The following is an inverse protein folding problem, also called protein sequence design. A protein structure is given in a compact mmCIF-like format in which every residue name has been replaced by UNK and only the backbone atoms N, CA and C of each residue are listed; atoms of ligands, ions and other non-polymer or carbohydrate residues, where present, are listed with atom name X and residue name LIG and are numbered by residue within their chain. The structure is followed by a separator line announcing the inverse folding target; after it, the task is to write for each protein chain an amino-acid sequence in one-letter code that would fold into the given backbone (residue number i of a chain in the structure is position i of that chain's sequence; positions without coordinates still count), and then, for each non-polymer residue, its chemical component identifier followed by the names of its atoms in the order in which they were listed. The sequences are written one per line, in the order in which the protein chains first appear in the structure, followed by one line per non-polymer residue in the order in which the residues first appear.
data_IF_509072543898
#
_entry.id   IF_509072543898
#
_cell.length_a   1.000
_cell.length_b   1.000
_cell.length_c   1.000
_cell.angle_alpha   90.00
_cell.angle_beta   90.00
_cell.angle_gamma   90.00
#
_symmetry.space_group_name_H-M   'P 1'
#
loop_
_entity.id
_entity.type
_entity.pdbx_description
1 polymer ?
#
# COMPACT_ATOMS: atom_id res chain seq x y z
N UNK A 1 -26.31 -8.72 -12.51
CA UNK A 1 -26.23 -10.45 -12.76
C UNK A 1 -25.27 -10.92 -12.97
N UNK A 2 -24.79 -10.18 -14.17
CA UNK A 2 -23.27 -10.78 -14.73
C UNK A 2 -22.04 -10.53 -13.78
N UNK A 3 -22.03 -8.73 -13.45
CA UNK A 3 -20.92 -8.64 -12.50
C UNK A 3 -20.81 -9.94 -11.04
N UNK A 4 -21.93 -10.33 -10.80
CA UNK A 4 -22.11 -10.84 -9.42
C UNK A 4 -21.45 -12.78 -10.39
N UNK A 5 -22.17 -12.85 -10.92
CA UNK A 5 -21.64 -14.36 -11.76
C UNK A 5 -19.94 -13.94 -11.78
N UNK A 6 -19.61 -13.35 -12.62
CA UNK A 6 -18.08 -13.09 -12.51
C UNK A 6 -17.41 -12.92 -11.30
N UNK A 7 -17.75 -12.66 -10.40
CA UNK A 7 -16.87 -12.39 -9.20
C UNK A 7 -17.28 -13.80 -7.97
N UNK A 8 -18.47 -14.57 -8.34
CA UNK A 8 -18.59 -15.64 -7.58
C UNK A 8 -18.16 -17.02 -8.37
N UNK A 9 -17.42 -16.57 -9.55
CA UNK A 9 -16.52 -17.31 -10.71
C UNK A 9 -15.13 -17.16 -9.90
N UNK A 10 -14.71 -16.24 -9.89
CA UNK A 10 -13.37 -15.93 -9.19
C UNK A 10 -12.97 -16.41 -7.96
N UNK A 11 -14.10 -15.89 -7.28
CA UNK A 11 -13.84 -16.83 -5.85
C UNK A 11 -13.64 -18.47 -5.76
N UNK A 12 -14.40 -19.02 -6.86
CA UNK A 12 -14.86 -20.33 -6.79
C UNK A 12 -13.83 -20.77 -8.02
N UNK A 13 -12.84 -19.99 -9.07
CA UNK A 13 -11.98 -20.60 -9.80
C UNK A 13 -11.05 -21.20 -9.10
N UNK A 14 -10.98 -22.27 -8.25
CA UNK A 14 -9.23 -23.17 -8.02
C UNK A 14 -8.55 -22.21 -7.88
N UNK A 15 -7.08 -23.48 -7.37
CA UNK A 15 -6.11 -22.84 -7.02
C UNK A 15 -5.39 -22.39 -7.93
N UNK A 16 -5.28 -23.07 -9.72
CA UNK A 16 -4.05 -23.19 -10.54
C UNK A 16 -4.73 -21.70 -11.42
N UNK A 17 -5.65 -21.14 -11.73
CA UNK A 17 -6.00 -20.35 -12.48
C UNK A 17 -5.69 -18.60 -12.62
N UNK A 18 -4.62 -18.22 -13.53
CA UNK A 18 -4.25 -16.84 -12.82
C UNK A 18 -5.45 -15.87 -13.51
N UNK A 19 -6.16 -15.13 -12.69
CA UNK A 19 -7.21 -14.26 -13.14
C UNK A 19 -6.67 -12.91 -13.57
N UNK A 20 -5.39 -12.50 -12.70
CA UNK A 20 -4.77 -11.12 -13.12
C UNK A 20 -3.10 -11.07 -12.76
N UNK A 21 -2.64 -10.47 -13.97
CA UNK A 21 -1.41 -9.83 -14.28
C UNK A 21 -1.35 -8.48 -14.29
N UNK A 22 -0.32 -8.55 -13.56
CA UNK A 22 0.12 -7.07 -13.52
C UNK A 22 1.41 -6.74 -13.55
N UNK A 23 2.43 -5.62 -14.53
CA UNK A 23 3.51 -5.48 -14.59
C UNK A 23 3.75 -4.03 -13.99
N UNK A 24 3.93 -4.21 -12.44
CA UNK A 24 4.08 -2.85 -11.73
C UNK A 24 5.77 -2.47 -11.61
N UNK A 25 5.70 -0.80 -11.75
CA UNK A 25 6.90 -0.41 -11.82
C UNK A 25 7.92 -0.37 -10.33
N UNK A 26 8.82 -1.34 -10.75
CA UNK A 26 10.34 -1.71 -10.12
C UNK A 26 9.73 -2.87 -9.47
N UNK A 27 8.57 -3.68 -9.43
CA UNK A 27 8.25 -5.12 -8.98
C UNK A 27 7.85 -6.42 -10.34
N UNK A 28 8.05 -6.07 -11.12
CA UNK A 28 8.30 -6.48 -12.39
C UNK A 28 6.54 -7.70 -12.93
N UNK A 29 6.18 -8.89 -13.29
CA UNK A 29 5.19 -9.52 -13.27
C UNK A 29 4.44 -9.67 -11.67
N UNK A 30 2.94 -9.59 -11.58
CA UNK A 30 2.44 -9.81 -10.34
C UNK A 30 1.48 -10.91 -10.60
N UNK A 31 1.62 -12.12 -10.67
CA UNK A 31 -0.05 -13.18 -10.74
C UNK A 31 -0.57 -12.91 -9.73
N UNK A 32 -1.90 -12.85 -10.04
CA UNK A 32 -3.08 -13.38 -9.13
C UNK A 32 -3.70 -14.82 -9.41
N UNK A 33 -4.06 -15.42 -8.30
CA UNK A 33 -4.17 -16.60 -8.66
C UNK A 33 -5.83 -16.58 -7.66
N UNK A 34 -7.10 -17.57 -8.50
CA UNK A 34 -7.88 -18.06 -7.77
C UNK A 34 -8.12 -17.81 -5.96
N UNK A 35 -7.15 -18.30 -5.28
CA UNK A 35 -6.79 -18.74 -4.51
C UNK A 35 -7.06 -17.23 -3.63
N UNK A 36 -5.87 -15.90 -4.19
CA UNK A 36 -5.72 -15.13 -3.69
C UNK A 36 -6.72 -14.44 -3.77
N UNK A 37 -7.32 -14.01 -4.99
CA UNK A 37 -8.97 -13.27 -5.17
C UNK A 37 -10.01 -13.96 -4.10
N UNK A 38 -9.76 -15.49 -3.62
CA UNK A 38 -10.90 -15.65 -2.75
C UNK A 38 -10.78 -14.84 -1.40
N UNK A 39 -9.43 -14.49 -1.40
CA UNK A 39 -8.97 -13.92 0.27
C UNK A 39 -9.55 -12.26 0.29
N UNK A 40 -10.45 -12.25 -1.38
CA UNK A 40 -11.05 -10.82 -1.46
C UNK A 40 -13.10 -10.93 -0.81
N UNK A 41 -13.40 -12.43 -0.47
CA UNK A 41 -14.70 -12.78 -0.17
C UNK A 41 -15.32 -12.49 1.36
N UNK A 42 -15.98 -12.33 1.24
CA UNK A 42 -16.64 -11.23 2.79
C UNK A 42 -15.99 -12.22 4.13
N UNK A 43 -16.03 -11.73 4.98
CA UNK A 43 -15.21 -12.23 6.03
C UNK A 43 -13.92 -13.15 5.80
N UNK A 44 -13.26 -12.89 5.34
CA UNK A 44 -12.28 -13.26 5.12
C UNK A 44 -10.63 -12.42 5.14
N UNK A 45 -9.68 -13.17 5.72
CA UNK A 45 -8.57 -11.95 5.72
C UNK A 45 -7.59 -12.34 4.71
N UNK A 46 -7.34 -10.81 3.90
CA UNK A 46 -6.57 -10.28 2.84
C UNK A 46 -5.46 -11.02 3.06
N UNK A 47 -4.64 -11.33 1.85
CA UNK A 47 -3.49 -12.25 1.80
C UNK A 47 -2.49 -11.13 1.23
N UNK A 48 -1.29 -10.98 1.36
CA UNK A 48 -0.22 -10.34 1.11
C UNK A 48 0.07 -9.94 -0.76
N UNK A 49 -0.56 -11.01 -1.08
CA UNK A 49 -0.63 -11.03 -2.21
C UNK A 49 -1.63 -9.74 -3.08
N UNK A 50 -3.09 -10.12 -2.94
CA UNK A 50 -4.08 -9.11 -3.40
C UNK A 50 -3.71 -7.47 -2.83
N UNK A 51 -2.92 -7.37 -1.50
CA UNK A 51 -2.46 -6.62 -1.03
C UNK A 51 -1.34 -5.79 -1.84
N UNK A 52 -0.25 -6.38 -2.52
CA UNK A 52 0.50 -6.09 -3.05
C UNK A 52 0.61 -5.60 -4.52
N UNK A 53 -0.56 -6.79 -5.73
CA UNK A 53 -1.57 -6.25 -6.41
C UNK A 53 -2.16 -4.78 -6.17
N UNK A 54 -2.92 -4.67 -5.68
CA UNK A 54 -3.48 -3.88 -5.62
C UNK A 54 -2.65 -1.88 -5.11
N UNK A 55 -1.67 -2.22 -4.26
CA UNK A 55 -0.75 -1.06 -4.12
C UNK A 55 -0.24 -0.82 -5.52
N UNK A 56 0.34 -2.30 -5.90
CA UNK A 56 0.70 -1.51 -7.08
C UNK A 56 -0.06 -0.97 -8.23
N UNK A 57 -1.04 -1.41 -8.03
CA UNK A 57 -2.28 -0.53 -9.62
C UNK A 57 -1.89 0.77 -9.09
N UNK A 58 -1.97 1.25 -7.84
CA UNK A 58 -2.24 2.47 -7.13
C UNK A 58 -0.51 3.60 -7.67
N UNK A 59 0.15 2.53 -7.04
CA UNK A 59 1.34 3.03 -8.24
C UNK A 59 1.40 3.17 -9.14
N UNK A 60 1.14 2.10 -10.55
CA UNK A 60 0.98 2.62 -11.76
C UNK A 60 0.28 3.43 -12.12
N UNK A 61 -1.24 3.82 -11.61
CA UNK A 61 -1.74 5.38 -11.46
C UNK A 61 -1.13 6.54 -11.20
N UNK A 62 -0.70 6.36 -10.29
CA UNK A 62 0.42 7.64 -9.70
C UNK A 62 1.42 8.14 -11.58
N UNK A 63 2.04 6.64 -12.00
CA UNK A 63 3.24 6.71 -13.03
C UNK A 63 2.32 7.74 -13.79
N UNK A 64 1.25 6.56 -14.56
CA UNK A 64 0.28 7.22 -15.25
C UNK A 64 -0.04 8.51 -15.50
N UNK A 65 -0.60 9.15 -14.15
CA UNK A 65 -0.49 10.74 -14.10
C UNK A 65 0.14 12.14 -14.46
N UNK A 66 1.89 11.49 -13.42
CA UNK A 66 2.45 11.99 -13.96
C UNK A 66 4.01 12.13 -15.34
N UNK A 67 3.36 11.16 -15.98
CA UNK A 67 4.18 10.79 -17.53
C UNK A 67 5.47 10.25 -17.59
N UNK A 68 5.85 9.96 -18.18
CA UNK A 68 7.31 9.99 -18.37
C UNK A 68 7.95 10.29 -17.57
N UNK A 69 8.45 11.56 -17.72
CA UNK A 69 9.54 12.16 -17.22
C UNK A 69 8.82 12.83 -15.99
N UNK A 70 7.61 12.72 -15.29
CA UNK A 70 7.00 13.57 -14.31
C UNK A 70 6.98 12.85 -13.08
N UNK A 71 7.48 13.09 -12.22
CA UNK A 71 7.35 12.34 -10.48
C UNK A 71 6.19 12.17 -9.77
N UNK A 72 5.81 11.04 -9.38
CA UNK A 72 4.75 10.54 -8.74
C UNK A 72 4.25 11.39 -7.48
N UNK A 73 3.57 11.82 -7.41
CA UNK A 73 3.01 12.03 -5.82
C UNK A 73 3.39 11.48 -4.76
N UNK A 74 3.15 9.86 -5.05
CA UNK A 74 3.00 8.77 -3.97
C UNK A 74 3.60 7.96 -4.42
N UNK A 75 4.47 7.09 -3.49
CA UNK A 75 5.70 5.72 -3.89
C UNK A 75 4.64 4.69 -3.15
N UNK A 76 4.49 3.70 -3.46
CA UNK A 76 3.96 2.47 -2.57
C UNK A 76 4.59 1.28 -2.51
N UNK A 77 5.40 0.98 -1.58
CA UNK A 77 5.92 -0.11 -0.93
C UNK A 77 5.22 -1.31 -1.04
N UNK A 78 5.62 -2.03 -1.25
CA UNK A 78 5.14 -3.46 -1.19
C UNK A 78 5.40 -4.15 0.54
N UNK A 79 4.28 -5.45 0.73
CA UNK A 79 4.53 -6.05 1.99
C UNK A 79 5.30 -6.20 2.93
N UNK A 80 6.53 -6.10 2.11
CA UNK A 80 8.18 -7.14 2.46
C UNK A 80 9.17 -5.93 2.86
N UNK A 81 8.81 -4.82 2.32
CA UNK A 81 9.42 -3.63 2.72
C UNK A 81 9.99 -2.90 3.99
N UNK A 82 8.63 -3.11 5.13
CA UNK A 82 9.26 -2.86 6.25
C UNK A 82 9.76 -4.60 7.02
N UNK A 83 9.59 -5.29 6.60
CA UNK A 83 9.87 -6.54 6.93
C UNK A 83 11.40 -6.73 6.44
N UNK A 84 11.87 -6.31 5.69
CA UNK A 84 13.38 -5.84 4.91
C UNK A 84 14.02 -5.02 5.75
N UNK A 85 13.41 -3.76 6.60
CA UNK A 85 13.60 -2.94 7.07
C UNK A 85 14.28 -3.21 8.27
N UNK A 86 13.63 -4.03 9.00
CA UNK A 86 13.85 -4.47 9.91
C UNK A 86 14.84 -6.21 10.01
N UNK A 87 15.69 -6.64 10.81
CA UNK A 87 16.36 -7.92 10.88
C UNK A 87 15.83 -8.34 11.32
N UNK A 88 15.76 -10.29 11.22
CA UNK A 88 15.54 -11.23 11.68
C UNK A 88 14.79 -11.00 13.61
N UNK A 89 16.20 -10.67 13.96
CA UNK A 89 15.85 -9.73 15.47
C UNK A 89 15.42 -8.56 15.83
N UNK A 90 14.32 -8.11 14.57
CA UNK A 90 13.54 -7.34 14.92
C UNK A 90 14.70 -5.35 14.59
N UNK A 91 15.83 -5.58 15.09
CA UNK A 91 16.89 -4.50 14.46
C UNK A 91 16.80 -3.76 13.21
N UNK A 92 16.48 -2.05 12.90
CA UNK A 92 16.87 -1.61 12.20
C UNK A 92 17.77 -1.57 11.35
N UNK A 93 17.50 -1.94 10.28
CA UNK A 93 18.68 -2.45 8.87
C UNK A 93 18.56 -1.36 7.68
N UNK A 94 18.77 0.05 7.92
CA UNK A 94 18.65 0.71 5.86
C UNK A 94 19.61 -0.52 5.03
N UNK A 95 20.51 -0.71 4.89
CA UNK A 95 21.11 -1.53 3.95
C UNK A 95 20.47 -2.42 3.11
N UNK A 96 19.69 -3.31 3.95
CA UNK A 96 19.07 -4.17 3.30
C UNK A 96 17.63 -3.81 2.51
N UNK A 97 17.43 -2.40 2.54
CA UNK A 97 16.49 -2.13 1.45
C UNK A 97 16.42 -0.57 0.60
N UNK A 98 18.24 -0.01 1.13
CA UNK A 98 18.47 0.76 -0.01
C UNK A 98 18.47 0.76 -1.20
N UNK A 99 18.68 -0.84 -2.00
CA UNK A 99 18.54 -0.79 -3.37
C UNK A 99 16.87 -0.87 -3.64
N UNK A 100 16.01 -0.95 -3.12
CA UNK A 100 14.71 -0.76 -3.08
C UNK A 100 13.85 0.23 -3.75
N UNK A 101 14.57 1.66 -3.91
CA UNK A 101 14.41 3.36 -3.89
C UNK A 101 15.50 4.01 -4.83
N UNK A 102 15.90 3.20 -5.85
CA UNK A 102 17.36 3.62 -6.63
C UNK A 102 16.45 3.91 -8.08
N UNK A 103 16.45 5.07 -8.28
CA UNK A 103 16.10 6.14 -9.66
C UNK A 103 16.14 5.06 -10.82
N UNK A 104 17.31 4.62 -10.51
CA UNK A 104 17.63 2.67 -12.07
C UNK A 104 16.79 1.67 -12.36
N UNK A 105 16.18 1.72 -10.67
CA UNK A 105 15.10 0.83 -10.36
C UNK A 105 13.42 1.16 -10.49
N UNK A 106 13.07 2.34 -10.46
CA UNK A 106 11.65 2.82 -10.06
C UNK A 106 11.61 3.88 -11.40
N UNK A 107 12.97 4.77 -12.05
CA UNK A 107 12.40 5.50 -12.66
C UNK A 107 12.62 7.18 -12.29
N UNK A 108 12.32 6.75 -10.69
CA UNK A 108 12.16 8.18 -9.82
C UNK A 108 12.97 7.74 -8.15
N UNK A 109 12.77 8.97 -7.30
CA UNK A 109 13.26 8.68 -6.14
C UNK A 109 11.80 8.68 -5.45
N UNK A 110 11.91 7.85 -4.26
CA UNK A 110 10.48 7.76 -3.50
C UNK A 110 10.80 8.70 -2.51
N UNK A 111 12.24 9.21 -2.11
CA UNK A 111 12.24 10.01 -1.31
C UNK A 111 12.18 11.62 -2.07
N UNK A 112 11.85 11.48 -2.85
CA UNK A 112 10.87 13.19 -3.83
C UNK A 112 9.53 13.08 -3.82
N UNK A 113 8.91 11.97 -4.02
CA UNK A 113 7.40 12.02 -3.58
C UNK A 113 6.90 13.02 -2.48
N UNK A 114 5.97 13.30 -2.57
CA UNK A 114 5.19 14.17 -1.53
C UNK A 114 4.89 13.07 -0.33
N UNK A 115 4.67 11.89 -0.41
CA UNK A 115 3.84 10.59 0.32
C UNK A 115 4.76 9.55 0.02
N UNK A 116 5.04 8.45 0.98
CA UNK A 116 5.71 7.11 0.63
C UNK A 116 4.82 6.33 1.65
N UNK A 117 3.60 5.74 1.22
CA UNK A 117 2.90 4.59 1.80
C UNK A 117 3.13 3.73 1.44
N UNK A 118 3.01 2.67 3.20
CA UNK A 118 3.90 1.10 3.29
C UNK A 118 3.15 1.01 4.01
N UNK A 119 2.65 -0.35 3.50
CA UNK A 119 1.81 -1.23 4.02
C UNK A 119 2.55 -1.84 5.26
N UNK A 120 1.94 -2.32 6.60
CA UNK A 120 2.56 -3.21 7.71
C UNK A 120 1.85 -4.16 7.92
N UNK A 121 2.23 -5.11 8.20
CA UNK A 121 1.68 -6.74 8.32
C UNK A 121 2.03 -7.05 9.67
N UNK A 122 1.25 -6.99 10.82
CA UNK A 122 1.30 -7.16 12.27
C UNK A 122 1.05 -8.83 12.84
N UNK A 123 1.13 -9.82 11.77
CA UNK A 123 1.01 -11.20 11.83
C UNK A 123 -0.50 -11.21 11.71
N UNK A 124 -1.62 -10.84 12.18
CA UNK A 124 -3.00 -11.39 11.82
C UNK A 124 -3.67 -9.90 11.72
N UNK A 125 -2.77 -8.37 11.48
CA UNK A 125 -3.29 -7.57 11.20
C UNK A 125 -2.95 -6.71 10.34
N UNK A 126 -3.25 -5.47 9.79
CA UNK A 126 -3.42 -4.64 8.48
C UNK A 126 -3.16 -3.39 9.29
N UNK A 127 -2.28 -2.68 8.82
CA UNK A 127 -2.41 -1.57 9.21
C UNK A 127 -1.85 -0.65 7.69
N UNK A 128 -1.69 1.21 7.94
CA UNK A 128 -1.33 1.73 7.05
C UNK A 128 -0.18 2.67 7.54
N UNK A 129 1.22 2.62 7.30
CA UNK A 129 1.82 3.87 7.50
C UNK A 129 2.38 4.92 6.26
N UNK A 130 2.19 5.54 6.79
CA UNK A 130 2.06 7.13 5.71
C UNK A 130 3.05 7.86 5.99
N UNK A 131 4.71 8.33 4.91
CA UNK A 131 5.64 9.36 5.09
C UNK A 131 4.90 10.38 4.33
N UNK A 132 4.63 11.21 5.29
CA UNK A 132 4.38 12.70 4.19
C UNK A 132 5.86 13.60 4.62
N UNK A 133 6.28 13.32 3.28
CA UNK A 133 7.70 14.18 3.05
C UNK A 133 7.83 15.60 3.54
N UNK A 134 6.39 16.34 2.98
CA UNK A 134 6.28 17.66 3.07
C UNK A 134 6.04 18.06 4.25
N UNK A 135 5.10 17.53 4.99
CA UNK A 135 4.86 18.18 6.22
C UNK A 135 6.07 17.44 7.17
N UNK A 136 6.98 16.32 6.67
CA UNK A 136 7.73 16.07 8.18
C UNK A 136 7.33 15.37 8.96
N UNK A 137 5.98 14.45 8.45
CA UNK A 137 4.99 13.23 9.69
C UNK A 137 5.24 12.13 9.04
N UNK A 138 4.89 11.23 9.79
CA UNK A 138 5.09 9.79 9.91
C UNK A 138 3.24 9.37 10.58
N UNK A 139 2.79 8.92 10.00
CA UNK A 139 1.09 8.37 10.50
C UNK A 139 0.60 7.35 10.62
N UNK A 140 0.33 6.58 11.54
CA UNK A 140 -0.09 5.64 11.57
C UNK A 140 -1.48 5.22 11.12
N UNK A 141 -2.11 4.62 10.57
CA UNK A 141 -3.45 4.52 10.24
C UNK A 141 -3.61 3.22 10.52
N UNK A 142 -4.68 3.02 12.10
CA UNK A 142 -5.11 1.41 12.09
C UNK A 142 -6.47 1.87 12.33
N UNK A 143 -7.35 0.72 11.97
CA UNK A 143 -8.76 0.49 11.80
C UNK A 143 -9.74 0.31 13.42
N UNK A 144 -8.53 -0.32 14.21
CA UNK A 144 -8.67 -0.59 15.81
C UNK A 144 -8.00 -0.17 16.67
N UNK A 145 -7.63 1.51 15.90
CA UNK A 145 -6.65 2.39 16.85
C UNK A 145 -5.56 2.17 17.58
N UNK A 146 -5.06 1.24 17.19
CA UNK A 146 -3.71 0.78 17.64
C UNK A 146 -2.79 1.85 17.90
N UNK A 147 -1.49 1.37 17.80
CA UNK A 147 -0.53 2.65 17.70
C UNK A 147 0.83 1.94 17.70
N UNK A 148 1.89 1.90 16.49
CA UNK A 148 3.19 1.13 16.69
C UNK A 148 4.45 1.94 16.77
N UNK A 149 4.84 2.63 17.87
CA UNK A 149 5.93 3.66 17.90
C UNK A 149 7.09 2.92 17.42
N UNK A 150 7.16 1.79 17.28
CA UNK A 150 8.92 1.50 16.63
C UNK A 150 9.05 1.36 15.33
N UNK A 151 7.57 1.14 14.55
CA UNK A 151 7.60 0.88 13.35
C UNK A 151 7.50 2.64 12.92
N UNK A 152 7.01 3.40 13.68
CA UNK A 152 7.13 5.17 13.08
C UNK A 152 8.20 5.72 13.28
N UNK A 153 8.92 5.59 14.44
CA UNK A 153 10.26 5.32 14.79
C UNK A 153 11.37 5.23 13.62
N UNK A 154 10.94 3.74 13.34
CA UNK A 154 12.21 3.36 12.06
C UNK A 154 11.59 4.21 10.83
N UNK A 155 11.06 4.19 10.94
CA UNK A 155 10.56 4.81 9.43
C UNK A 155 11.22 6.11 9.43
N UNK A 156 10.79 6.71 10.45
CA UNK A 156 11.60 8.35 10.38
C UNK A 156 13.08 8.17 10.07
N UNK A 157 13.56 6.63 11.00
CA UNK A 157 15.00 6.62 10.91
C UNK A 157 15.31 6.81 8.81
N UNK A 158 14.54 5.71 8.34
CA UNK A 158 14.75 4.91 7.28
C UNK A 158 14.63 6.90 6.30
N UNK A 159 13.58 7.43 6.44
CA UNK A 159 14.14 8.59 5.64
C UNK A 159 14.56 9.56 5.82
N UNK A 160 15.91 9.84 7.22
CA UNK A 160 16.96 10.16 6.92
C UNK A 160 18.24 9.89 6.69
N UNK A 161 18.01 8.10 6.78
CA UNK A 161 19.27 7.40 5.93
C UNK A 161 18.61 7.73 4.09
N UNK A 162 18.13 7.41 4.22
CA UNK A 162 17.18 7.98 2.74
C UNK A 162 17.73 8.55 2.03
N UNK A 163 17.49 10.13 2.42
CA UNK A 163 18.06 11.25 1.80
C UNK A 163 19.56 11.75 2.52
N UNK A 164 20.19 10.84 2.92
CA UNK A 164 21.59 11.20 2.88
C UNK A 164 22.31 9.95 2.39
N UNK A 165 21.99 8.76 1.71
CA UNK A 165 22.11 8.12 0.57
C UNK A 165 21.61 8.37 -0.68
N UNK A 166 20.54 9.17 -0.94
CA UNK A 166 20.49 9.04 -2.09
C UNK A 166 20.19 10.79 -2.70
N UNK A 167 20.20 11.58 -1.85
CA UNK A 167 20.24 12.88 -2.07
C UNK A 167 21.88 13.80 -1.41
N UNK A 168 22.22 12.93 -0.86
CA UNK A 168 23.45 13.64 0.10
C UNK A 168 23.26 14.21 0.67
N UNK A 169 22.45 14.59 1.69
CA UNK A 169 21.37 15.70 2.41
C UNK A 169 21.16 15.20 3.67
N UNK A 170 21.51 15.52 4.56
CA UNK A 170 21.76 15.21 6.64
C UNK A 170 20.47 16.07 6.96
N UNK A 171 19.20 15.29 6.98
CA UNK A 171 18.03 15.40 7.30
C UNK A 171 18.11 15.59 9.00
N UNK A 172 17.39 17.04 9.66
CA UNK A 172 17.18 16.36 10.84
C UNK A 172 16.40 15.65 11.70
N UNK A 173 16.23 14.24 12.18
CA UNK A 173 15.64 13.47 12.94
C UNK A 173 14.70 14.34 13.85
N UNK A 174 14.81 15.16 14.52
CA UNK A 174 14.19 16.18 15.32
C UNK A 174 13.23 16.98 14.75
N UNK A 175 12.87 17.16 13.59
CA UNK A 175 12.26 18.14 12.60
C UNK A 175 10.86 17.04 12.15
N UNK A 176 10.61 15.61 12.76
CA UNK A 176 9.66 14.56 11.71
C UNK A 176 8.96 14.72 13.33
N UNK A 177 7.76 14.52 12.78
CA UNK A 177 6.90 13.99 14.01
C UNK A 177 6.01 12.55 13.94
N UNK A 178 5.62 12.15 15.03
CA UNK A 178 4.75 11.17 14.78
C UNK A 178 3.33 11.32 15.27
N UNK A 179 2.50 10.90 14.56
CA UNK A 179 1.00 11.32 14.17
C UNK A 179 -0.14 9.79 14.38
N UNK A 180 -1.11 9.51 15.35
CA UNK A 180 -1.88 8.36 15.32
C UNK A 180 -3.30 9.27 15.12
N UNK A 181 -3.44 9.35 13.94
CA UNK A 181 -4.88 9.31 14.07
C UNK A 181 -6.14 8.67 14.40
N UNK A 182 -7.10 9.25 15.01
CA UNK A 182 -8.37 8.37 15.77
C UNK A 182 -9.35 8.04 15.39
N UNK A 183 -9.73 10.23 14.49
CA UNK A 183 -11.12 10.34 13.87
C UNK A 183 -10.72 9.98 12.37
N UNK A 184 -10.87 8.58 12.33
CA UNK A 184 -10.67 7.14 11.02
C UNK A 184 -12.14 6.63 10.71
N UNK A 185 -12.34 6.21 9.96
CA UNK A 185 -13.11 5.06 9.57
C UNK A 185 -12.49 4.08 10.53
N UNK A 186 -13.34 3.29 11.39
CA UNK A 186 -12.73 2.50 12.11
C UNK A 186 -13.38 0.78 11.52
N UNK A 187 -12.88 -0.52 11.47
CA UNK A 187 -13.43 -2.03 11.57
C UNK A 187 -14.46 -2.22 12.41
N UNK A 188 -15.01 -2.79 12.73
CA UNK A 188 -16.23 -3.04 13.60
C UNK A 188 -15.87 -5.00 13.81
N UNK A 189 -15.33 -5.72 12.68
CA UNK A 189 -15.26 -7.09 13.00
C UNK A 189 -13.62 -7.53 12.88
N UNK A 190 -13.22 -8.91 12.78
CA UNK A 190 -12.11 -9.02 12.76
C UNK A 190 -11.06 -9.66 11.36
N UNK A 191 -12.15 -8.94 10.76
CA UNK A 191 -11.76 -9.14 9.07
C UNK A 191 -11.21 -8.53 8.04
N UNK A 192 -11.54 -7.13 8.10
CA UNK A 192 -11.81 -6.37 7.33
C UNK A 192 -10.42 -5.47 7.44
N UNK A 193 -9.64 -5.20 8.27
CA UNK A 193 -8.14 -5.15 8.40
C UNK A 193 -7.53 -4.63 7.07
N UNK A 194 -7.14 -5.52 6.29
CA UNK A 194 -6.84 -5.39 5.10
C UNK A 194 -7.19 -4.59 3.78
N UNK A 195 -8.78 -4.29 4.03
CA UNK A 195 -10.00 -3.67 3.28
C UNK A 195 -9.76 -2.40 3.64
N UNK A 196 -9.59 -1.82 5.38
CA UNK A 196 -9.58 -0.45 5.52
C UNK A 196 -8.25 -0.32 5.31
N UNK A 197 -7.16 -0.91 5.22
CA UNK A 197 -5.80 -0.39 4.90
C UNK A 197 -5.79 0.15 3.68
N UNK A 198 -6.04 -0.97 2.98
CA UNK A 198 -6.37 -0.65 1.23
C UNK A 198 -7.20 0.63 0.25
N UNK A 199 -7.99 0.84 1.59
CA UNK A 199 -8.67 2.12 1.52
C UNK A 199 -8.07 3.49 2.12
N UNK A 200 -7.23 3.42 3.45
CA UNK A 200 -6.83 4.58 3.62
C UNK A 200 -5.78 4.59 2.48
N UNK A 201 -4.89 3.96 2.06
CA UNK A 201 -4.07 4.12 0.95
C UNK A 201 -4.58 4.84 -0.24
N UNK A 202 -5.64 4.58 -0.72
CA UNK A 202 -5.82 4.80 -1.83
C UNK A 202 -6.12 6.55 -1.26
N UNK A 203 -7.57 6.43 -0.62
CA UNK A 203 -7.91 8.11 -0.23
C UNK A 203 -6.69 8.86 -0.12
N UNK A 204 -5.53 8.63 1.19
CA UNK A 204 -4.60 9.15 1.37
C UNK A 204 -3.79 9.61 -0.20
N UNK A 205 -3.58 8.90 -1.58
CA UNK A 205 -2.65 8.87 -2.12
C UNK A 205 -3.27 10.38 -3.09
N UNK A 206 -5.05 10.50 -3.21
CA UNK A 206 -5.62 11.33 -3.73
C UNK A 206 -5.92 12.61 -3.03
N UNK A 207 -5.96 12.46 -1.68
CA UNK A 207 -6.03 13.54 -0.53
C UNK A 207 -4.41 14.72 -0.71
N UNK A 208 -5.83 16.28 -1.05
CA UNK A 208 -4.54 17.10 -0.37
C UNK A 208 -4.42 17.24 1.75
N UNK A 209 -3.78 18.36 1.39
CA UNK A 209 -3.39 18.58 2.91
C UNK A 209 -4.62 19.13 3.60
N UNK A 210 -5.57 19.68 3.36
CA UNK A 210 -7.28 20.28 3.74
C UNK A 210 -7.87 19.21 4.07
N UNK A 211 -7.98 18.52 2.44
CA UNK A 211 -8.53 16.56 2.67
C UNK A 211 -8.31 15.52 4.09
N UNK A 212 -6.68 15.73 4.51
CA UNK A 212 -6.46 15.15 5.38
C UNK A 212 -6.72 15.62 6.92
N UNK A 213 -7.00 17.16 7.22
CA UNK A 213 -6.89 18.08 8.22
C UNK A 213 -8.28 17.84 8.62
N UNK A 214 -9.53 17.78 7.43
CA UNK A 214 -11.05 17.31 7.32
C UNK A 214 -11.18 15.81 7.59
N UNK A 215 -10.19 14.42 7.84
CA UNK A 215 -10.74 13.46 7.56
C UNK A 215 -11.61 12.98 6.32
N UNK A 216 -11.16 13.78 5.53
CA UNK A 216 -12.24 13.51 4.06
C UNK A 216 -12.05 11.81 4.15
N UNK A 217 -12.66 11.05 4.40
CA UNK A 217 -12.32 10.30 4.08
C UNK A 217 -13.66 9.44 4.27
N UNK A 218 -14.32 8.53 2.91
CA UNK A 218 -16.08 8.59 2.57
C UNK A 218 -16.42 7.24 2.91
N UNK A 219 -15.44 6.94 3.04
CA UNK A 219 -15.69 4.91 3.40
C UNK A 219 -16.24 4.49 4.93
N UNK A 220 -16.47 3.51 5.26
CA UNK A 220 -17.19 3.20 6.92
C UNK A 220 -17.35 1.59 6.37
N UNK A 221 -17.41 0.73 7.69
CA UNK A 221 -17.66 -0.96 7.83
C UNK A 221 -18.40 -1.22 6.77
N UNK A 222 -19.84 -0.56 6.78
CA UNK A 222 -20.95 -1.26 5.71
C UNK A 222 -20.99 -0.79 4.14
N UNK A 223 -19.60 -0.36 4.37
CA UNK A 223 -19.39 -0.54 2.45
C UNK A 223 -17.85 -1.48 2.52
N UNK A 224 -17.85 -2.60 3.50
CA UNK A 224 -16.71 -2.74 2.63
C UNK A 224 -16.71 -4.39 2.22
N UNK A 225 -18.58 -4.96 2.18
CA UNK A 225 -18.86 -5.64 1.24
C UNK A 225 -19.02 -5.42 -0.38
N UNK A 226 -18.99 -4.24 -0.43
CA UNK A 226 -19.20 -3.82 -1.85
C UNK A 226 -17.88 -3.12 -2.27
N UNK A 227 -16.92 -2.79 -1.37
CA UNK A 227 -15.77 -2.55 -1.66
C UNK A 227 -14.41 -3.42 -1.76
N UNK A 228 -15.02 -5.18 -1.55
CA UNK A 228 -14.26 -6.19 -1.69
C UNK A 228 -14.63 -6.49 -3.12
N UNK A 229 -16.07 -6.57 -3.34
CA UNK A 229 -16.66 -6.75 -4.69
C UNK A 229 -15.91 -6.04 -5.59
N UNK A 230 -15.70 -4.63 -5.51
CA UNK A 230 -15.15 -3.60 -6.52
C UNK A 230 -13.82 -4.25 -6.74
N UNK A 231 -13.48 -4.09 -5.74
CA UNK A 231 -12.10 -4.75 -5.82
C UNK A 231 -11.81 -5.86 -6.87
N UNK A 232 -12.51 -6.92 -6.16
CA UNK A 232 -12.55 -8.03 -7.89
C UNK A 232 -12.54 -7.45 -8.75
N UNK A 233 -13.19 -7.04 -9.15
CA UNK A 233 -13.63 -6.17 -10.57
C UNK A 233 -12.76 -5.70 -11.12
N UNK A 234 -12.12 -4.95 -10.25
CA UNK A 234 -10.72 -3.87 -11.03
C UNK A 234 -9.31 -5.09 -11.12
N UNK A 235 -9.82 -5.79 -10.35
CA UNK A 235 -8.25 -6.42 -10.57
C UNK A 235 -8.89 -7.68 -11.76
N UNK A 236 -10.14 -7.81 -11.81
CA UNK A 236 -10.46 -8.63 -13.13
C UNK A 236 -10.18 -8.34 -14.51
N UNK A 237 -10.36 -6.61 -14.40
CA UNK A 237 -10.50 -5.67 -15.72
C UNK A 237 -9.26 -5.57 -15.87
N UNK A 238 -8.12 -5.56 -14.85
CA UNK A 238 -6.81 -4.95 -15.37
C UNK A 238 -6.57 -6.64 -15.77
N UNK A 239 -6.53 -7.79 -15.45
CA UNK A 239 -5.83 -8.35 -15.67
C UNK A 239 -6.40 -9.25 -17.57
N UNK A 240 -7.27 -8.53 -17.87
CA UNK A 240 -7.88 -8.72 -19.22
C UNK A 240 -6.85 -7.63 -20.06
N UNK A 241 -6.58 -6.63 -19.61
CA UNK A 241 -5.92 -5.01 -20.38
C UNK A 241 -4.34 -5.94 -20.36
N UNK A 242 -3.93 -6.68 -20.04
CA UNK A 242 -2.73 -7.13 -20.26
C UNK A 242 -2.56 -8.77 -20.95
N UNK A 243 -2.11 -8.49 -22.37
CA UNK A 243 -1.78 -9.72 -22.99
C UNK A 243 -0.79 -10.66 -21.71
N UNK A 244 -1.05 -12.24 -21.92
CA UNK A 244 -0.34 -13.25 -21.83
C UNK A 244 0.76 -13.05 -21.91
N UNK A 245 1.91 -12.40 -21.81
CA UNK A 245 3.25 -12.57 -22.71
C UNK A 245 3.62 -13.91 -23.72
N UNK A 246 4.18 -13.69 -24.73
CA UNK A 246 4.59 -14.36 -25.77
C UNK A 246 6.09 -14.51 -25.17
#
# INVERSE_FOLDING_TARGET
PEEDERIDNAYDSGELVNHACARLPGQGVMPLKGKDIHTLAPVTWLNDECVNFTLGILGRRERERCGPKGHPRCHFFNTFFLNKLFQDDGEYDYNKVRRWSTEKKLGYLPIKCEKVIVPVHQGVHWVLAVVDLKRKVVSYYDSLLGKDREVVRNLIKWVVDEAKNKLNENWDIGEWREEYPSEIPRQMNGSDCGMFMLNYARNIASFTDEDLKNNAFTFHQRDMVNLRRRLVLEILKIGLEMPADD
#
